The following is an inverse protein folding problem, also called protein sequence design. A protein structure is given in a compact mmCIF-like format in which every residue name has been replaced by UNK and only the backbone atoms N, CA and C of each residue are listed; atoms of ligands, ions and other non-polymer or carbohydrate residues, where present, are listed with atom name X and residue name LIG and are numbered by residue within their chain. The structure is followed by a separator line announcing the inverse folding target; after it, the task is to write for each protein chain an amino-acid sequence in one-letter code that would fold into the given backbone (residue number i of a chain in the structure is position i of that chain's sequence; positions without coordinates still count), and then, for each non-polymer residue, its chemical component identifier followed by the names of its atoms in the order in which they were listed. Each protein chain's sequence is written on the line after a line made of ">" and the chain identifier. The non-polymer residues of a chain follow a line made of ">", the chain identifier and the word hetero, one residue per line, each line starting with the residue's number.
data_IF_642371126485
#
_entry.id   IF_642371126485
#
_cell.length_a   1.000
_cell.length_b   1.000
_cell.length_c   1.000
_cell.angle_alpha   90.00
_cell.angle_beta   90.00
_cell.angle_gamma   90.00
#
_symmetry.space_group_name_H-M   'P 1'
#
loop_
_entity.id
_entity.type
_entity.pdbx_description
1 polymer ?
#
# COMPACT_ATOMS: atom_id res chain seq x y z
N UNK A 1 31.69 19.29 16.34
CA UNK A 1 30.39 19.31 16.82
C UNK A 1 29.29 19.35 15.33
N UNK A 2 29.62 20.88 14.58
CA UNK A 2 29.46 21.16 13.24
C UNK A 2 28.99 20.02 11.96
N UNK A 3 30.15 19.55 12.07
CA UNK A 3 30.46 18.51 10.65
C UNK A 3 29.27 17.26 11.08
N UNK A 4 29.25 16.72 12.53
CA UNK A 4 28.20 15.49 12.37
C UNK A 4 27.28 16.15 12.36
N UNK A 5 26.45 17.43 12.50
CA UNK A 5 25.19 17.37 11.67
C UNK A 5 24.90 17.82 10.26
N UNK A 6 25.75 18.13 9.98
CA UNK A 6 26.35 17.96 8.33
C UNK A 6 25.98 16.54 7.88
N UNK A 7 27.14 15.68 8.12
CA UNK A 7 27.16 14.09 8.43
C UNK A 7 25.35 13.51 8.29
N UNK A 8 24.72 13.85 9.19
CA UNK A 8 23.31 13.53 9.67
C UNK A 8 22.29 13.83 8.69
N UNK A 9 22.48 15.27 8.33
CA UNK A 9 21.75 15.86 7.07
C UNK A 9 21.84 15.23 5.75
N UNK A 10 23.22 14.92 5.39
CA UNK A 10 23.38 13.92 4.20
C UNK A 10 22.96 12.91 4.20
N UNK A 11 22.66 11.86 5.54
CA UNK A 11 22.39 10.43 5.55
C UNK A 11 20.71 10.26 5.21
N UNK A 12 20.83 11.45 5.69
CA UNK A 12 18.67 11.62 5.98
C UNK A 12 17.99 12.32 4.17
N UNK A 13 19.14 12.52 3.32
CA UNK A 13 18.46 12.98 1.88
C UNK A 13 18.93 11.83 1.23
N UNK A 14 20.35 11.10 1.51
CA UNK A 14 20.34 9.89 0.55
C UNK A 14 19.61 8.49 1.18
N UNK A 15 18.81 8.78 1.40
CA UNK A 15 17.55 7.63 1.46
C UNK A 15 16.50 7.67 -0.24
N UNK A 16 17.17 6.98 -0.66
CA UNK A 16 16.52 6.48 -1.91
C UNK A 16 14.61 6.19 -1.25
N UNK A 17 13.95 7.09 -1.51
CA UNK A 17 12.69 6.82 -1.69
C UNK A 17 12.16 5.20 -1.82
N UNK A 18 12.04 4.52 -1.20
CA UNK A 18 11.76 2.87 -0.48
C UNK A 18 10.65 2.42 -1.82
N UNK A 19 11.45 2.49 -3.11
CA UNK A 19 10.51 1.38 -3.67
C UNK A 19 10.80 0.22 -2.99
N UNK A 20 9.79 -0.31 -2.57
CA UNK A 20 9.50 -1.35 -2.24
C UNK A 20 9.57 -1.94 -3.53
N UNK A 21 10.59 -2.62 -3.91
CA UNK A 21 10.37 -3.41 -5.30
C UNK A 21 9.79 -4.94 -4.47
N UNK A 22 8.05 -4.70 -4.97
CA UNK A 22 7.31 -5.52 -4.87
C UNK A 22 7.52 -7.01 -5.48
N UNK A 23 8.41 -8.14 -4.91
CA UNK A 23 9.39 -9.07 -4.93
C UNK A 23 7.86 -9.74 -6.09
N UNK A 24 8.12 -10.50 -7.30
CA UNK A 24 7.35 -10.44 -8.12
C UNK A 24 6.54 -11.61 -8.15
N UNK A 25 7.16 -12.48 -6.28
CA UNK A 25 6.33 -13.64 -6.23
C UNK A 25 5.60 -13.37 -5.05
N UNK A 26 5.42 -11.77 -4.68
CA UNK A 26 4.54 -11.60 -3.70
C UNK A 26 2.69 -11.18 -4.38
N UNK A 27 2.94 -11.36 -5.80
CA UNK A 27 1.40 -11.05 -6.82
C UNK A 27 1.11 -12.43 -6.93
N UNK A 28 1.83 -12.74 -7.27
CA UNK A 28 1.43 -14.72 -7.69
C UNK A 28 0.48 -15.76 -6.04
N UNK A 29 0.92 -15.05 -4.83
CA UNK A 29 0.05 -15.51 -3.88
C UNK A 29 -1.37 -15.16 -3.33
N UNK A 30 -1.27 -13.78 -4.17
CA UNK A 30 -2.67 -13.22 -4.00
C UNK A 30 -3.78 -13.56 -5.63
N UNK A 31 -3.09 -13.93 -6.48
CA UNK A 31 -3.17 -14.02 -7.77
C UNK A 31 -3.83 -15.56 -8.04
N UNK A 32 -3.39 -16.44 -6.95
CA UNK A 32 -3.58 -17.80 -6.78
C UNK A 32 -5.01 -18.29 -5.90
N UNK A 33 -5.35 -16.64 -5.36
CA UNK A 33 -6.45 -16.89 -4.36
C UNK A 33 -7.67 -17.71 -5.57
N UNK A 34 -8.09 -18.80 -4.64
CA UNK A 34 -9.26 -19.64 -5.59
C UNK A 34 -10.83 -18.62 -6.00
N UNK A 35 -10.85 -17.59 -5.32
CA UNK A 35 -12.04 -16.36 -4.83
C UNK A 35 -12.33 -15.89 -6.26
N UNK A 36 -13.49 -16.08 -6.69
CA UNK A 36 -13.99 -14.97 -8.02
C UNK A 36 -13.56 -13.41 -7.76
N UNK A 37 -13.92 -12.52 -8.40
CA UNK A 37 -13.36 -11.13 -8.68
C UNK A 37 -14.38 -10.46 -7.76
N UNK A 38 -15.91 -11.07 -7.37
CA UNK A 38 -17.19 -10.86 -6.84
C UNK A 38 -16.45 -10.88 -5.23
N UNK A 39 -16.27 -12.45 -5.21
CA UNK A 39 -15.83 -12.64 -3.71
C UNK A 39 -14.56 -11.66 -3.20
N UNK A 40 -13.34 -11.79 -4.35
CA UNK A 40 -12.53 -10.91 -3.55
C UNK A 40 -12.99 -9.48 -3.39
N UNK A 41 -13.60 -8.81 -4.11
CA UNK A 41 -14.65 -7.56 -3.64
C UNK A 41 -15.14 -7.19 -2.17
N UNK A 42 -16.13 -8.66 -2.03
CA UNK A 42 -16.52 -8.64 -0.73
C UNK A 42 -15.66 -8.76 0.43
N UNK A 43 -14.58 -9.53 -0.14
CA UNK A 43 -13.53 -9.94 1.46
C UNK A 43 -12.60 -8.32 1.52
N UNK A 44 -12.26 -7.48 0.45
CA UNK A 44 -11.65 -6.36 0.79
C UNK A 44 -12.53 -5.33 1.26
N UNK A 45 -13.77 -5.64 1.16
CA UNK A 45 -14.45 -4.66 1.77
C UNK A 45 -14.84 -4.63 3.12
N UNK A 46 -14.75 -6.17 3.99
CA UNK A 46 -14.82 -6.48 5.31
C UNK A 46 -13.34 -6.94 5.61
N UNK A 47 -12.13 -6.71 5.04
CA UNK A 47 -11.13 -6.08 5.68
C UNK A 47 -10.82 -4.58 6.11
N UNK A 48 -11.37 -3.66 4.80
CA UNK A 48 -11.36 -2.15 4.87
C UNK A 48 -12.26 -2.16 6.08
N UNK A 49 -13.64 -2.66 6.64
CA UNK A 49 -14.55 -2.40 7.64
C UNK A 49 -13.74 -2.96 8.78
N UNK A 50 -13.27 -3.74 8.80
CA UNK A 50 -12.49 -4.24 10.19
C UNK A 50 -10.95 -3.32 10.44
N UNK A 51 -10.52 -3.02 9.53
CA UNK A 51 -9.30 -2.13 9.82
C UNK A 51 -10.03 -0.81 10.30
N UNK A 52 -11.03 -0.09 10.21
CA UNK A 52 -11.95 0.93 10.46
C UNK A 52 -12.32 1.13 11.99
N UNK A 53 -13.13 0.16 12.17
CA UNK A 53 -13.88 -0.64 13.09
C UNK A 53 -12.98 -0.74 13.88
N UNK A 54 -11.75 -1.03 14.12
CA UNK A 54 -10.59 -1.29 15.26
C UNK A 54 -9.93 -0.88 15.34
N UNK A 55 -9.78 0.17 16.43
CA UNK A 55 -8.75 1.03 16.46
C UNK A 55 -7.06 0.38 16.25
N UNK A 56 -7.02 -0.45 17.08
CA UNK A 56 -5.88 -1.35 16.98
C UNK A 56 -5.10 -1.37 15.45
N UNK A 57 -5.93 -1.50 14.61
CA UNK A 57 -5.53 -1.78 13.03
C UNK A 57 -5.85 -0.54 12.45
N UNK A 58 -5.66 0.74 12.82
CA UNK A 58 -5.52 2.13 12.22
C UNK A 58 -4.31 2.17 11.42
N UNK A 59 -3.26 2.01 12.27
CA UNK A 59 -1.66 2.34 12.12
C UNK A 59 -1.52 1.64 11.08
N UNK A 60 -1.86 0.43 10.30
CA UNK A 60 -1.25 -0.28 9.43
C UNK A 60 -2.68 -0.17 7.97
N UNK A 61 -3.66 0.39 8.41
CA UNK A 61 -4.97 1.22 7.31
C UNK A 61 -3.56 2.12 6.37
N UNK A 62 -2.64 3.20 6.42
CA UNK A 62 -2.08 4.36 5.71
C UNK A 62 -1.07 3.02 4.99
N UNK A 63 -0.13 2.10 5.59
CA UNK A 63 0.87 1.44 4.99
C UNK A 63 0.04 0.60 3.90
N UNK A 64 -0.97 -0.16 3.78
CA UNK A 64 -2.28 -0.63 3.55
C UNK A 64 -2.54 0.12 2.17
N UNK A 65 -2.92 1.70 2.09
CA UNK A 65 -3.19 2.72 1.57
C UNK A 65 -2.30 3.33 0.39
N UNK A 66 -1.00 2.99 0.97
CA UNK A 66 0.38 3.23 0.20
C UNK A 66 0.91 2.59 -0.61
N UNK A 67 0.10 1.50 -0.65
CA UNK A 67 0.68 0.06 -1.36
C UNK A 67 0.74 0.26 -2.82
N UNK A 68 1.29 -0.31 -3.25
CA UNK A 68 1.42 0.06 -5.24
C UNK A 68 1.54 -0.97 -5.63
N UNK A 69 0.69 -0.84 -6.84
CA UNK A 69 0.49 -2.38 -7.75
C UNK A 69 1.56 -2.53 -8.51
N UNK A 70 1.66 -3.46 -9.73
CA UNK A 70 2.76 -3.54 -10.86
C UNK A 70 2.53 -2.21 -11.40
N UNK A 71 1.78 -1.54 -11.57
CA UNK A 71 2.01 -0.43 -12.03
C UNK A 71 2.01 1.07 -11.57
N UNK A 72 2.85 0.49 -10.65
CA UNK A 72 3.21 1.85 -9.65
C UNK A 72 2.11 2.43 -8.99
N UNK A 73 0.70 1.98 -8.60
CA UNK A 73 -0.83 2.91 -8.45
C UNK A 73 -0.69 2.82 -7.28
N UNK A 74 -1.02 3.42 -6.17
CA UNK A 74 -1.52 3.46 -4.98
C UNK A 74 -3.18 2.62 -5.58
N UNK A 75 -3.90 2.13 -4.11
CA UNK A 75 -5.63 1.59 -4.23
C UNK A 75 -6.09 3.08 -4.75
N UNK A 76 -5.88 3.96 -3.74
CA UNK A 76 -6.42 5.71 -4.20
C UNK A 76 -6.45 5.71 -5.81
N UNK A 77 -5.17 5.85 -6.90
CA UNK A 77 -4.82 5.64 -7.93
C UNK A 77 -5.70 5.24 -8.59
N UNK A 78 -5.56 4.09 -8.64
CA UNK A 78 -6.18 2.80 -9.35
C UNK A 78 -7.60 3.10 -9.28
N UNK A 79 -8.27 3.32 -7.90
CA UNK A 79 -9.71 3.53 -8.08
C UNK A 79 -10.20 4.84 -8.98
N UNK A 80 -9.74 6.06 -9.09
CA UNK A 80 -9.26 7.64 -9.90
C UNK A 80 -9.41 6.69 -11.49
N UNK A 81 -8.30 5.76 -11.63
CA UNK A 81 -8.04 5.48 -13.24
C UNK A 81 -9.01 5.07 -13.76
N UNK A 82 -10.12 4.22 -12.71
CA UNK A 82 -10.95 2.97 -12.89
C UNK A 82 -12.70 3.71 -12.90
N UNK A 83 -12.52 5.25 -12.75
CA UNK A 83 -13.70 6.16 -12.40
C UNK A 83 -14.47 5.23 -11.12
N UNK A 84 -14.21 4.77 -10.31
CA UNK A 84 -14.99 3.68 -9.27
C UNK A 84 -15.72 4.50 -7.96
N UNK A 85 -15.59 5.99 -8.05
CA UNK A 85 -16.17 6.64 -7.28
C UNK A 85 -17.52 6.86 -7.70
N UNK A 86 -17.65 6.87 -9.77
CA UNK A 86 -19.07 7.15 -10.22
C UNK A 86 -19.73 5.60 -10.22
N UNK A 87 -20.67 5.71 -8.25
CA UNK A 87 -20.96 4.11 -8.11
C UNK A 87 -22.72 5.30 -8.21
#
# INVERSE_FOLDING_TARGET
>A
KIQQIQYLQNQLYQQPARTTRSNSNDFLVWSSCKYDEREKRIRAIKIIRLLLDYPLFQEHLLSLLSFRNLEGQTPFMSAVNCCAYNC
#
